data_IF_483302644630
#
_entry.id   IF_483302644630
#
_cell.length_a   1.000
_cell.length_b   1.000
_cell.length_c   1.000
_cell.angle_alpha   90.00
_cell.angle_beta   90.00
_cell.angle_gamma   90.00
#
_symmetry.space_group_name_H-M   'P 1'
#
loop_
_entity.id
_entity.type
_entity.pdbx_description
1 polymer ?
#
# COMPACT_ATOMS: atom_id res chain seq x y z
N UNK A 1 -29.29 29.99 53.45
CA UNK A 1 -29.42 29.09 52.33
C UNK A 1 -28.23 30.01 51.44
N UNK A 2 -27.32 30.10 51.26
CA UNK A 2 -26.11 30.35 50.29
C UNK A 2 -25.10 29.41 49.43
N UNK A 3 -26.17 28.14 49.99
CA UNK A 3 -24.82 26.89 49.28
C UNK A 3 -25.09 26.37 47.88
N UNK A 4 -26.47 26.81 47.08
CA UNK A 4 -26.66 26.26 46.29
C UNK A 4 -26.27 27.12 44.79
N UNK A 5 -26.19 28.25 44.18
CA UNK A 5 -25.45 28.60 42.91
C UNK A 5 -23.93 28.50 42.92
N UNK A 6 -23.25 28.27 43.99
CA UNK A 6 -21.66 27.95 43.99
C UNK A 6 -21.71 26.63 43.62
N UNK A 7 -22.02 25.58 44.21
CA UNK A 7 -22.51 24.22 44.36
C UNK A 7 -22.02 23.56 42.93
N UNK A 8 -23.24 24.06 41.89
CA UNK A 8 -24.13 23.83 40.77
C UNK A 8 -22.91 24.49 39.87
N UNK A 9 -22.37 25.51 39.61
CA UNK A 9 -20.98 25.96 38.95
C UNK A 9 -20.16 25.11 38.44
N UNK A 10 -20.27 24.61 40.14
CA UNK A 10 -18.39 23.50 40.40
C UNK A 10 -18.91 22.48 39.54
N UNK A 11 -20.49 21.70 39.87
CA UNK A 11 -20.65 20.38 39.07
C UNK A 11 -21.02 20.58 37.73
N UNK A 12 -21.06 21.60 37.11
CA UNK A 12 -20.85 21.83 35.89
C UNK A 12 -19.58 22.13 35.16
N UNK A 13 -18.74 22.90 36.10
CA UNK A 13 -17.27 22.98 35.49
C UNK A 13 -16.68 21.39 35.70
N UNK A 14 -16.83 20.13 36.26
CA UNK A 14 -16.29 19.22 36.62
C UNK A 14 -17.18 18.35 35.43
N UNK A 15 -18.40 18.27 35.22
CA UNK A 15 -18.78 17.57 34.15
C UNK A 15 -18.22 18.03 32.62
N UNK A 16 -17.71 19.34 32.40
CA UNK A 16 -17.45 19.56 31.34
C UNK A 16 -15.95 19.22 31.28
N UNK A 17 -15.21 19.27 32.25
CA UNK A 17 -13.76 18.73 32.47
C UNK A 17 -13.49 17.14 31.68
N UNK A 18 -14.35 16.78 32.27
CA UNK A 18 -14.42 14.90 32.41
C UNK A 18 -15.36 15.01 30.34
N UNK A 19 -16.37 15.24 29.95
CA UNK A 19 -16.60 15.35 28.73
C UNK A 19 -15.78 15.98 27.47
N UNK A 20 -14.73 17.00 28.08
CA UNK A 20 -13.28 17.15 27.39
C UNK A 20 -11.91 16.35 27.55
N UNK A 21 -11.81 15.91 28.38
CA UNK A 21 -10.99 15.14 28.75
C UNK A 21 -11.56 13.18 27.80
N UNK A 22 -12.93 13.10 28.16
CA UNK A 22 -13.53 11.86 27.42
C UNK A 22 -13.57 12.41 25.57
N UNK A 23 -13.50 13.41 25.10
CA UNK A 23 -13.62 13.60 23.90
C UNK A 23 -12.10 13.90 23.25
N UNK A 24 -10.97 14.23 24.06
CA UNK A 24 -9.99 14.02 23.90
C UNK A 24 -9.45 13.11 23.48
N UNK A 25 -9.66 12.19 24.11
CA UNK A 25 -9.17 10.11 24.44
C UNK A 25 -9.77 9.98 22.76
N UNK A 26 -10.81 9.85 22.99
CA UNK A 26 -12.12 9.47 21.60
C UNK A 26 -11.31 9.96 20.52
N UNK A 27 -11.22 11.41 20.16
CA UNK A 27 -10.43 11.96 19.17
C UNK A 27 -8.86 11.20 18.89
N UNK A 28 -8.37 11.30 19.90
CA UNK A 28 -6.74 10.82 19.54
C UNK A 28 -7.20 8.73 19.34
N UNK A 29 -7.96 8.54 19.63
CA UNK A 29 -7.69 6.77 19.46
C UNK A 29 -8.11 6.49 18.17
N UNK A 30 -9.41 7.64 17.70
CA UNK A 30 -9.56 7.81 15.99
C UNK A 30 -8.72 8.41 15.13
N UNK A 31 -7.97 9.05 15.52
CA UNK A 31 -6.89 9.13 14.37
C UNK A 31 -5.88 8.11 14.30
N UNK A 32 -5.29 7.98 15.58
CA UNK A 32 -4.50 6.85 15.87
C UNK A 32 -4.98 5.50 14.82
N UNK A 33 -6.01 5.25 14.87
CA UNK A 33 -6.75 4.39 14.05
C UNK A 33 -6.63 4.39 12.48
N UNK A 34 -7.40 5.91 12.23
CA UNK A 34 -7.32 6.09 10.64
C UNK A 34 -5.92 6.34 10.33
N UNK A 35 -4.89 6.61 10.98
CA UNK A 35 -2.92 6.46 10.58
C UNK A 35 -2.82 4.89 10.36
N UNK A 36 -3.08 4.02 11.56
CA UNK A 36 -2.83 2.06 11.00
C UNK A 36 -3.51 1.87 10.20
N UNK A 37 -4.55 2.53 9.86
CA UNK A 37 -5.40 2.19 8.42
C UNK A 37 -4.82 2.44 6.97
N UNK A 38 -4.37 3.78 7.05
CA UNK A 38 -3.87 4.38 6.01
C UNK A 38 -2.29 3.79 5.24
N UNK A 39 -1.46 3.13 7.13
CA UNK A 39 -0.52 2.59 6.71
C UNK A 39 -0.53 1.27 5.86
N UNK A 40 -1.24 0.14 6.36
CA UNK A 40 -1.79 -0.61 6.05
C UNK A 40 -2.17 -0.79 4.56
N UNK A 41 -2.97 0.00 4.01
CA UNK A 41 -3.59 0.03 2.91
C UNK A 41 -2.43 0.60 1.74
N UNK A 42 -1.59 1.36 2.83
CA UNK A 42 0.05 2.22 1.72
C UNK A 42 0.96 0.65 1.77
N UNK A 43 1.41 0.13 2.51
CA UNK A 43 1.71 -1.08 2.26
C UNK A 43 1.25 -2.42 1.40
N UNK A 44 -0.44 -2.57 1.77
CA UNK A 44 -0.95 -3.53 0.44
C UNK A 44 -0.83 -2.83 -0.71
N UNK A 45 -1.06 -1.80 -0.91
CA UNK A 45 -0.60 -1.36 -2.29
C UNK A 45 0.90 -1.22 -3.07
N UNK A 46 1.83 -0.79 -2.44
CA UNK A 46 3.23 -1.31 -2.42
C UNK A 46 2.87 -2.75 -2.77
N UNK A 47 3.09 -3.60 -1.49
CA UNK A 47 2.97 -4.92 -2.23
C UNK A 47 2.27 -5.76 -3.36
N UNK A 48 0.95 -4.83 -3.78
CA UNK A 48 0.18 -5.05 -4.64
C UNK A 48 0.50 -4.45 -6.28
N UNK A 49 1.67 -3.69 -6.07
CA UNK A 49 1.97 -2.52 -6.91
C UNK A 49 3.39 -3.17 -7.83
N UNK A 50 3.30 -3.44 -8.75
CA UNK A 50 4.34 -4.16 -9.80
C UNK A 50 5.76 -2.82 -9.82
N UNK A 51 5.33 -1.33 -9.45
CA UNK A 51 6.22 -0.35 -9.10
C UNK A 51 7.28 -0.61 -8.09
N UNK A 52 6.57 -1.25 -7.08
CA UNK A 52 7.91 -1.46 -6.24
C UNK A 52 8.42 -2.79 -6.40
N UNK A 53 8.33 -4.04 -7.23
CA UNK A 53 9.36 -4.69 -8.14
C UNK A 53 10.23 -4.02 -9.28
N UNK A 54 9.59 -2.86 -9.83
CA UNK A 54 10.59 -2.37 -10.65
C UNK A 54 11.64 -1.34 -10.09
N UNK A 55 10.55 -1.06 -8.98
CA UNK A 55 12.09 0.14 -8.40
C UNK A 55 13.31 -0.95 -7.54
N UNK A 56 13.16 -1.89 -7.49
CA UNK A 56 14.44 -2.85 -6.82
C UNK A 56 15.13 -3.30 -8.32
N UNK A 57 14.82 -2.96 -9.22
CA UNK A 57 15.93 -3.47 -10.53
C UNK A 57 15.59 -4.80 -11.26
N UNK A 58 14.19 -4.79 -11.12
CA UNK A 58 13.25 -6.24 -11.66
C UNK A 58 12.73 -5.67 -13.09
N UNK A 59 12.48 -6.07 -14.23
CA UNK A 59 11.50 -6.27 -15.46
C UNK A 59 10.06 -6.64 -15.32
N UNK A 60 9.15 -5.99 -16.23
CA UNK A 60 8.16 -6.47 -16.41
C UNK A 60 8.00 -6.50 -17.53
N UNK A 61 7.97 -8.26 -17.85
CA UNK A 61 7.96 -8.63 -19.41
C UNK A 61 6.72 -8.87 -19.71
N UNK A 62 6.38 -8.46 -20.50
CA UNK A 62 4.90 -8.39 -21.54
C UNK A 62 5.08 -8.79 -23.18
N UNK A 63 4.03 -9.20 -23.46
CA UNK A 63 4.06 -9.18 -24.89
C UNK A 63 3.45 -7.56 -25.85
N UNK A 64 3.83 -7.59 -26.75
CA UNK A 64 3.12 -5.82 -27.61
C UNK A 64 1.82 -6.03 -27.58
N UNK A 65 1.46 -7.49 -27.26
CA UNK A 65 -0.37 -6.71 -26.71
C UNK A 65 -0.71 -6.50 -25.17
N UNK A 66 0.34 -6.69 -24.39
CA UNK A 66 0.09 -6.06 -23.39
C UNK A 66 -0.22 -7.61 -21.88
N UNK A 67 -0.16 -8.44 -22.37
CA UNK A 67 -0.18 -9.81 -21.63
C UNK A 67 1.07 -10.05 -21.16
N UNK A 68 1.36 -10.20 -19.65
CA UNK A 68 2.25 -10.40 -18.78
C UNK A 68 3.01 -12.32 -18.99
N UNK A 69 4.08 -12.04 -19.52
CA UNK A 69 4.88 -13.30 -19.44
C UNK A 69 5.63 -13.82 -18.15
N UNK A 70 4.74 -15.24 -17.97
CA UNK A 70 5.34 -15.40 -16.63
C UNK A 70 6.13 -16.85 -16.62
N UNK A 71 6.56 -17.52 -17.85
CA UNK A 71 7.38 -19.01 -18.26
C UNK A 71 7.85 -18.57 -19.26
N UNK A 72 9.01 -19.50 -19.29
CA UNK A 72 9.89 -19.65 -20.59
C UNK A 72 9.23 -20.37 -21.87
N UNK A 73 8.49 -21.25 -21.33
CA UNK A 73 7.76 -22.12 -21.55
C UNK A 73 6.35 -21.63 -23.17
N UNK A 74 6.45 -20.21 -22.87
CA UNK A 74 5.36 -19.32 -23.88
C UNK A 74 6.08 -18.75 -24.84
N UNK A 75 7.74 -18.82 -24.92
CA UNK A 75 8.38 -17.57 -25.86
C UNK A 75 8.69 -18.55 -26.57
N UNK A 76 9.49 -17.95 -27.75
CA UNK A 76 10.30 -18.85 -28.72
C UNK A 76 10.97 -17.68 -29.30
N UNK A 77 12.23 -18.44 -29.66
CA UNK A 77 13.27 -17.20 -30.53
C UNK A 77 12.51 -16.16 -31.61
N UNK A 78 12.55 -15.03 -32.10
CA UNK A 78 12.25 -14.04 -32.57
C UNK A 78 10.96 -13.23 -32.29
N UNK A 79 10.05 -13.89 -30.93
CA UNK A 79 8.81 -13.06 -30.06
C UNK A 79 9.34 -11.29 -29.80
N UNK A 80 8.40 -10.63 -30.17
CA UNK A 80 8.50 -8.99 -29.52
C UNK A 80 8.17 -9.25 -28.49
N UNK A 81 8.91 -8.42 -27.30
CA UNK A 81 8.40 -8.23 -26.03
C UNK A 81 8.72 -7.09 -25.70
N UNK A 82 8.03 -6.30 -24.27
CA UNK A 82 7.98 -4.99 -23.61
C UNK A 82 8.27 -5.50 -22.64
N UNK A 83 9.99 -4.76 -22.30
CA UNK A 83 10.06 -4.95 -20.68
C UNK A 83 9.75 -3.52 -20.21
N UNK A 84 8.93 -3.35 -19.16
CA UNK A 84 8.98 -2.58 -18.24
C UNK A 84 9.41 -2.05 -17.18
N UNK A 85 10.31 -1.14 -17.48
CA UNK A 85 11.24 -0.44 -15.86
C UNK A 85 10.60 0.25 -14.88
N UNK A 86 11.29 1.04 -13.99
CA UNK A 86 10.78 1.82 -13.34
C UNK A 86 10.55 3.12 -13.80
N UNK A 87 11.46 3.39 -15.10
CA UNK A 87 11.91 4.91 -15.58
C UNK A 87 11.19 4.63 -16.75
N UNK A 88 10.98 3.35 -17.42
CA UNK A 88 10.90 3.35 -19.49
C UNK A 88 10.36 1.99 -19.54
N UNK A 89 9.82 1.67 -20.92
CA UNK A 89 9.85 0.81 -21.96
C UNK A 89 10.71 0.70 -22.71
N UNK A 90 11.30 -0.68 -22.63
CA UNK A 90 12.28 -1.16 -23.66
C UNK A 90 11.41 -1.86 -25.09
N UNK A 91 11.50 -1.75 -26.04
CA UNK A 91 11.18 -2.94 -26.89
C UNK A 91 12.48 -3.88 -27.10
N UNK A 92 12.07 -5.11 -26.88
CA UNK A 92 13.08 -6.31 -26.71
C UNK A 92 12.22 -7.35 -27.86
N UNK A 93 13.78 -8.35 -28.56
CA UNK A 93 13.54 -9.33 -29.44
C UNK A 93 13.89 -10.74 -28.41
N UNK A 94 13.14 -11.48 -28.88
CA UNK A 94 13.69 -12.97 -27.89
C UNK A 94 14.89 -13.62 -28.93
N UNK A 95 15.99 -13.64 -28.88
CA UNK A 95 17.28 -14.58 -29.50
C UNK A 95 17.38 -16.29 -29.52
N UNK A 96 16.73 -16.24 -28.31
CA UNK A 96 16.69 -17.62 -28.03
C UNK A 96 16.24 -18.08 -26.39
N UNK A 97 15.95 -19.24 -26.23
CA UNK A 97 15.34 -19.60 -24.86
C UNK A 97 15.76 -20.84 -24.20
N UNK A 98 16.54 -20.80 -23.55
CA UNK A 98 17.26 -21.96 -22.48
C UNK A 98 16.20 -22.14 -21.52
N UNK A 99 15.76 -23.44 -21.55
CA UNK A 99 15.26 -23.81 -20.06
C UNK A 99 16.37 -24.33 -18.80
N UNK A 100 16.29 -24.28 -17.64
CA UNK A 100 17.09 -24.50 -16.65
C UNK A 100 16.73 -25.87 -16.29
N UNK A 101 17.52 -27.09 -16.34
CA UNK A 101 17.29 -28.60 -16.17
C UNK A 101 16.27 -28.49 -15.15
N UNK A 102 15.38 -28.97 -14.82
CA UNK A 102 14.54 -29.89 -13.54
C UNK A 102 15.62 -30.48 -13.04
N UNK A 103 16.21 -30.38 -12.07
CA UNK A 103 17.16 -31.69 -11.45
C UNK A 103 15.75 -32.78 -10.95
N UNK A 104 16.06 -33.90 -10.70
CA UNK A 104 15.13 -35.14 -10.64
C UNK A 104 14.68 -35.12 -8.84
#
# INVERSE_FOLDING_TARGET
ELLSPTRRVREDGQRLDFAAERLRNILSRRLQHWQTRLERGEARLQSLSPLAVLKRGYGLVRTPEGRVIESIQSLKAGDALRISLADGVVDAQVEGVQSARKAP
#
